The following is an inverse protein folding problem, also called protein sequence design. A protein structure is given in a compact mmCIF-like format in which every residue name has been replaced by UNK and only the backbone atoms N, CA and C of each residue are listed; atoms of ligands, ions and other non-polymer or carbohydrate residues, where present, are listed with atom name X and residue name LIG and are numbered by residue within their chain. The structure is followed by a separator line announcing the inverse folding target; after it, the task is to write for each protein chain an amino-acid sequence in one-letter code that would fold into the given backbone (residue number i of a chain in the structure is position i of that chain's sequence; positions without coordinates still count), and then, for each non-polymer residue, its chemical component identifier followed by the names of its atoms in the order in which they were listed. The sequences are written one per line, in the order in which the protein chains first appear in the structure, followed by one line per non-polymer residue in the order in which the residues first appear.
data_IF_649090294431
#
_entry.id   IF_649090294431
#
_cell.length_a   1.000
_cell.length_b   1.000
_cell.length_c   1.000
_cell.angle_alpha   90.00
_cell.angle_beta   90.00
_cell.angle_gamma   90.00
#
_symmetry.space_group_name_H-M   'P 1'
#
loop_
_entity.id
_entity.type
_entity.pdbx_description
1 polymer ?
#
# COMPACT_ATOMS: atom_id res chain seq x y z
N UNK A 1 -159.06 -33.37 37.86
CA UNK A 1 -157.95 -33.88 38.14
C UNK A 1 -156.52 -33.73 38.14
N UNK A 2 -156.79 -34.17 36.85
CA UNK A 2 -155.59 -34.32 35.43
C UNK A 2 -154.44 -32.92 35.38
N UNK A 3 -155.37 -31.97 34.87
CA UNK A 3 -155.24 -30.49 34.85
C UNK A 3 -154.82 -29.27 35.23
N UNK A 4 -155.06 -30.01 36.84
CA UNK A 4 -154.42 -29.02 37.49
C UNK A 4 -152.90 -29.80 38.31
N UNK A 5 -152.88 -30.92 38.49
CA UNK A 5 -151.51 -31.59 38.35
C UNK A 5 -150.41 -31.29 37.10
N UNK A 6 -150.99 -31.15 35.75
CA UNK A 6 -150.03 -30.94 34.52
C UNK A 6 -150.06 -29.78 34.63
N UNK A 7 -150.42 -28.38 35.08
CA UNK A 7 -150.57 -26.98 35.16
C UNK A 7 -149.24 -27.20 36.47
N UNK A 8 -149.38 -27.96 37.66
CA UNK A 8 -148.52 -27.62 38.69
C UNK A 8 -147.19 -28.20 38.35
N UNK A 9 -147.20 -29.04 37.24
CA UNK A 9 -145.51 -29.39 36.83
C UNK A 9 -145.43 -28.83 36.20
N UNK A 10 -146.46 -28.26 35.04
CA UNK A 10 -145.61 -26.86 34.36
C UNK A 10 -145.29 -25.82 34.68
N UNK A 11 -145.83 -25.30 36.17
CA UNK A 11 -145.43 -24.29 36.87
C UNK A 11 -144.00 -24.53 37.38
N UNK A 12 -143.86 -25.96 38.41
CA UNK A 12 -142.68 -25.54 38.87
C UNK A 12 -141.46 -26.38 37.81
N UNK A 13 -142.04 -26.77 36.36
CA UNK A 13 -140.49 -26.65 35.44
C UNK A 13 -140.45 -25.45 35.04
N UNK A 14 -141.45 -24.76 34.69
CA UNK A 14 -140.96 -23.07 34.70
C UNK A 14 -140.09 -22.64 35.50
N UNK A 15 -140.67 -22.30 36.84
CA UNK A 15 -139.91 -21.87 37.55
C UNK A 15 -138.16 -22.78 38.25
N UNK A 16 -138.04 -23.89 37.99
CA UNK A 16 -136.71 -24.77 37.81
C UNK A 16 -136.25 -23.91 36.88
N UNK A 17 -136.56 -24.06 35.50
CA UNK A 17 -136.02 -23.42 34.43
C UNK A 17 -135.75 -21.74 34.50
N UNK A 18 -136.72 -21.37 35.22
CA UNK A 18 -136.12 -19.60 35.84
C UNK A 18 -135.56 -19.65 36.58
N UNK A 19 -135.11 -20.28 37.44
CA UNK A 19 -134.28 -20.01 38.82
C UNK A 19 -132.61 -20.39 38.17
N UNK A 20 -132.81 -21.35 37.32
CA UNK A 20 -131.41 -21.96 36.42
C UNK A 20 -130.70 -20.82 35.24
N UNK A 21 -132.02 -20.54 34.82
CA UNK A 21 -131.75 -19.02 33.72
C UNK A 21 -131.07 -18.13 34.72
N UNK A 22 -131.77 -17.34 35.70
CA UNK A 22 -131.01 -16.61 36.66
C UNK A 22 -129.88 -16.82 37.21
N UNK A 23 -129.70 -18.35 37.87
CA UNK A 23 -128.02 -18.53 38.28
C UNK A 23 -127.55 -18.19 36.97
N UNK A 24 -127.57 -18.61 35.83
CA UNK A 24 -126.77 -18.50 34.57
C UNK A 24 -126.16 -17.60 34.66
N UNK A 25 -127.37 -16.37 34.04
CA UNK A 25 -126.85 -15.20 34.31
C UNK A 25 -126.22 -14.32 35.11
N UNK A 26 -126.52 -14.76 36.26
CA UNK A 26 -125.15 -13.90 37.45
C UNK A 26 -124.12 -14.71 37.17
N UNK A 27 -124.04 -15.72 37.00
CA UNK A 27 -122.60 -15.96 36.59
C UNK A 27 -122.05 -15.41 35.35
N UNK A 28 -123.09 -15.21 34.74
CA UNK A 28 -122.08 -14.99 33.28
C UNK A 28 -121.92 -13.16 33.49
N UNK A 29 -122.76 -12.67 34.36
CA UNK A 29 -122.52 -11.21 35.03
C UNK A 29 -121.25 -11.36 35.90
N UNK A 30 -120.95 -12.17 36.39
CA UNK A 30 -119.88 -12.36 37.54
C UNK A 30 -118.12 -12.59 36.14
N UNK A 31 -118.37 -13.29 35.70
CA UNK A 31 -117.34 -13.72 34.41
C UNK A 31 -117.35 -12.13 33.51
N UNK A 32 -118.18 -11.78 33.43
CA UNK A 32 -118.28 -10.34 32.99
C UNK A 32 -117.50 -8.92 32.88
N UNK A 33 -117.67 -9.15 34.58
CA UNK A 33 -117.06 -8.15 35.57
C UNK A 33 -115.91 -8.49 35.64
N UNK A 34 -115.79 -9.79 35.66
CA UNK A 34 -114.40 -10.46 36.20
C UNK A 34 -113.18 -9.85 34.61
N UNK A 35 -113.74 -9.98 33.39
CA UNK A 35 -113.04 -9.49 32.41
C UNK A 35 -112.85 -8.48 32.18
N UNK A 36 -114.28 -7.21 32.40
CA UNK A 36 -113.96 -6.08 32.17
C UNK A 36 -112.70 -5.23 33.06
N UNK A 37 -113.42 -5.96 34.61
CA UNK A 37 -112.06 -5.48 35.61
C UNK A 37 -110.41 -5.77 35.15
N UNK A 38 -110.20 -6.83 34.12
CA UNK A 38 -109.33 -7.07 33.75
C UNK A 38 -108.82 -6.56 32.55
N UNK A 39 -109.98 -6.40 31.25
CA UNK A 39 -109.42 -5.43 30.92
C UNK A 39 -109.26 -3.96 31.06
N UNK A 40 -110.24 -3.55 32.10
CA UNK A 40 -109.72 -2.48 32.80
C UNK A 40 -108.41 -2.25 33.08
N UNK A 41 -108.29 -3.12 33.82
CA UNK A 41 -106.26 -3.02 34.69
C UNK A 41 -105.36 -3.53 33.68
N UNK A 42 -105.61 -4.06 32.52
CA UNK A 42 -104.42 -3.95 30.95
C UNK A 42 -104.60 -2.19 30.20
N UNK A 43 -105.88 -1.97 30.22
CA UNK A 43 -105.95 -1.22 29.94
C UNK A 43 -104.96 0.48 30.40
N UNK A 44 -105.28 0.62 31.64
CA UNK A 44 -104.68 1.57 32.73
C UNK A 44 -103.04 1.22 33.04
N UNK A 45 -102.45 -0.35 33.05
CA UNK A 45 -101.18 -0.07 32.83
C UNK A 45 -100.59 0.00 31.69
N UNK A 46 -101.45 -0.60 30.37
CA UNK A 46 -100.81 0.22 29.15
C UNK A 46 -101.26 1.53 28.65
N UNK A 47 -101.61 2.35 29.24
CA UNK A 47 -102.00 3.63 28.90
C UNK A 47 -100.86 4.22 27.79
N UNK A 48 -101.64 4.81 26.66
CA UNK A 48 -101.00 5.61 25.64
C UNK A 48 -99.89 6.43 25.72
N UNK A 49 -99.97 6.93 27.26
CA UNK A 49 -99.24 7.70 27.94
C UNK A 49 -97.67 7.52 28.17
N UNK A 50 -98.41 6.42 29.00
CA UNK A 50 -97.03 5.42 29.76
C UNK A 50 -96.34 4.74 28.51
N UNK A 51 -96.58 4.29 27.93
CA UNK A 51 -96.05 3.54 26.33
C UNK A 51 -95.63 4.30 25.39
N UNK A 52 -95.50 5.42 25.42
CA UNK A 52 -95.47 6.92 24.55
C UNK A 52 -93.91 7.40 25.47
N UNK A 53 -93.96 6.99 26.69
CA UNK A 53 -92.46 7.71 27.25
C UNK A 53 -91.56 6.71 27.47
N UNK A 54 -92.09 5.57 27.52
CA UNK A 54 -91.16 4.11 27.54
C UNK A 54 -90.63 4.41 25.78
N UNK A 55 -91.47 4.16 25.31
CA UNK A 55 -90.92 4.13 23.10
C UNK A 55 -89.72 5.96 23.11
N UNK A 56 -89.91 6.59 23.85
CA UNK A 56 -88.68 7.80 24.03
C UNK A 56 -87.69 7.64 24.65
N UNK A 57 -88.04 6.79 26.01
CA UNK A 57 -86.64 6.35 26.77
C UNK A 57 -85.96 5.55 25.93
N UNK A 58 -86.38 4.33 25.46
CA UNK A 58 -85.91 3.54 24.77
C UNK A 58 -85.26 3.98 23.26
N UNK A 59 -85.73 4.84 22.30
CA UNK A 59 -84.84 5.79 21.36
C UNK A 59 -83.87 6.94 22.50
N UNK A 60 -83.81 7.54 23.00
CA UNK A 60 -83.28 8.13 23.42
C UNK A 60 -81.78 7.46 24.29
N UNK A 61 -82.03 6.26 24.48
CA UNK A 61 -80.86 5.16 25.08
C UNK A 61 -80.69 4.51 23.39
N UNK A 62 -81.32 4.35 23.04
CA UNK A 62 -80.81 3.90 21.22
C UNK A 62 -79.69 5.05 20.72
N UNK A 63 -80.07 5.91 21.12
CA UNK A 63 -79.34 7.19 20.40
C UNK A 63 -77.82 7.77 21.13
N UNK A 64 -77.89 7.31 22.33
CA UNK A 64 -77.09 7.50 23.30
C UNK A 64 -75.85 6.30 23.05
N UNK A 65 -76.50 5.03 22.93
CA UNK A 65 -75.27 4.27 22.76
C UNK A 65 -74.90 4.17 21.34
N UNK A 66 -75.46 4.77 20.39
CA UNK A 66 -75.15 4.65 18.57
C UNK A 66 -74.26 6.20 19.05
N UNK A 67 -74.53 7.20 19.90
CA UNK A 67 -73.42 8.54 20.10
C UNK A 67 -72.21 7.78 20.42
N UNK A 68 -71.83 6.90 21.43
CA UNK A 68 -71.05 6.50 21.98
C UNK A 68 -70.16 5.39 21.28
N UNK A 69 -70.83 4.55 20.63
CA UNK A 69 -70.43 3.91 19.59
C UNK A 69 -69.66 4.73 18.53
N UNK A 70 -70.10 5.81 17.85
CA UNK A 70 -69.67 6.34 16.82
C UNK A 70 -68.39 7.78 17.24
N UNK A 71 -68.63 7.66 18.68
CA UNK A 71 -66.98 8.75 19.43
C UNK A 71 -66.26 7.44 19.89
N UNK A 72 -66.75 5.82 20.11
CA UNK A 72 -65.34 5.79 20.08
C UNK A 72 -64.34 4.82 18.89
N UNK A 73 -65.26 4.53 17.84
CA UNK A 73 -64.86 4.10 16.65
C UNK A 73 -63.87 5.46 15.78
N UNK A 74 -64.43 6.45 15.94
CA UNK A 74 -63.55 8.02 15.73
C UNK A 74 -62.20 7.78 16.69
N UNK A 75 -62.64 8.06 18.39
CA UNK A 75 -61.28 7.70 18.66
C UNK A 75 -60.31 6.14 18.27
N UNK A 76 -60.39 5.11 17.84
CA UNK A 76 -60.17 4.35 17.53
C UNK A 76 -59.39 4.46 15.84
N UNK A 77 -60.43 5.39 15.01
CA UNK A 77 -59.73 5.79 13.71
C UNK A 77 -58.27 6.13 13.73
N UNK A 78 -58.74 7.44 14.97
CA UNK A 78 -57.50 8.57 15.18
C UNK A 78 -56.08 7.97 15.66
N UNK A 79 -56.35 7.09 16.45
CA UNK A 79 -55.45 6.29 16.81
C UNK A 79 -54.57 5.08 16.12
N UNK A 80 -55.31 4.39 15.68
CA UNK A 80 -54.87 4.06 14.01
C UNK A 80 -54.51 4.95 13.34
N UNK A 81 -54.44 5.65 12.86
CA UNK A 81 -53.91 7.04 11.94
C UNK A 81 -52.42 7.33 12.51
N UNK A 82 -52.61 7.88 13.85
CA UNK A 82 -51.35 8.12 14.38
C UNK A 82 -50.24 7.15 14.69
N UNK A 83 -50.58 5.72 14.76
CA UNK A 83 -49.76 4.55 14.69
C UNK A 83 -49.36 4.25 13.19
N UNK A 84 -50.12 4.75 12.52
CA UNK A 84 -49.75 4.03 10.87
C UNK A 84 -48.36 5.08 10.55
N UNK A 85 -48.88 6.41 11.03
CA UNK A 85 -47.90 7.65 10.80
C UNK A 85 -46.51 7.29 11.64
N UNK A 86 -46.84 6.85 12.49
CA UNK A 86 -45.27 6.43 13.32
C UNK A 86 -44.89 5.49 12.89
N UNK A 87 -45.36 4.31 12.07
CA UNK A 87 -44.94 3.31 11.53
C UNK A 87 -44.18 3.87 10.55
N UNK A 88 -44.64 4.50 9.57
CA UNK A 88 -44.05 5.06 8.15
C UNK A 88 -42.90 5.96 8.52
N UNK A 89 -42.71 6.20 9.83
CA UNK A 89 -41.61 7.17 10.18
C UNK A 89 -40.52 6.01 10.62
N UNK A 90 -40.88 5.46 11.64
CA UNK A 90 -39.76 4.52 12.12
C UNK A 90 -39.45 3.44 10.45
N UNK A 91 -40.37 3.18 9.45
CA UNK A 91 -39.82 2.46 8.58
C UNK A 91 -38.83 3.27 7.82
N UNK A 92 -39.16 4.95 7.43
CA UNK A 92 -38.25 5.26 6.67
C UNK A 92 -37.08 5.51 7.58
N UNK A 93 -36.53 5.70 8.98
CA UNK A 93 -35.38 5.75 9.59
C UNK A 93 -34.93 4.11 9.48
N UNK A 94 -35.11 3.56 9.33
CA UNK A 94 -34.86 2.15 9.26
C UNK A 94 -34.40 1.91 8.17
N UNK A 95 -34.84 2.20 6.95
CA UNK A 95 -34.63 2.16 5.80
C UNK A 95 -33.30 2.88 5.52
N UNK A 96 -32.90 4.06 6.07
CA UNK A 96 -32.09 5.01 6.40
C UNK A 96 -30.77 4.34 6.87
N UNK A 97 -31.32 3.33 7.97
CA UNK A 97 -30.23 2.65 9.12
C UNK A 97 -29.66 2.05 8.47
N UNK A 98 -30.11 1.30 7.36
CA UNK A 98 -29.62 -0.60 6.68
C UNK A 98 -28.77 0.23 5.67
N UNK A 99 -29.22 1.23 4.80
CA UNK A 99 -28.19 2.07 3.67
C UNK A 99 -27.07 2.64 4.30
N UNK A 100 -27.40 3.13 5.59
CA UNK A 100 -25.78 3.46 6.11
C UNK A 100 -24.80 2.34 6.59
N UNK A 101 -25.81 1.05 6.88
CA UNK A 101 -25.37 -0.29 7.00
C UNK A 101 -24.18 -0.71 6.05
N UNK A 102 -24.90 -0.55 5.24
CA UNK A 102 -24.65 -1.03 3.83
C UNK A 102 -23.11 -0.45 3.08
N UNK A 103 -23.15 0.80 3.44
CA UNK A 103 -22.01 1.79 3.02
C UNK A 103 -20.85 1.81 4.06
N UNK A 104 -20.71 1.36 5.00
CA UNK A 104 -20.02 0.98 6.26
C UNK A 104 -19.44 -0.51 6.01
N UNK A 105 -20.61 -1.15 5.54
CA UNK A 105 -19.75 -2.53 5.08
C UNK A 105 -19.06 -2.95 3.97
N UNK A 106 -19.64 -1.65 2.85
CA UNK A 106 -18.47 -1.93 1.54
C UNK A 106 -17.01 -1.00 2.10
N UNK A 107 -17.11 -0.04 2.88
CA UNK A 107 -16.24 0.58 3.12
C UNK A 107 -15.33 -0.36 4.07
N UNK A 108 -15.66 -0.76 4.64
CA UNK A 108 -14.83 -1.96 5.60
C UNK A 108 -14.62 -3.24 5.04
N UNK A 109 -14.71 -3.70 3.83
CA UNK A 109 -14.37 -4.24 2.22
C UNK A 109 -13.66 -3.58 2.20
N UNK A 110 -13.30 -2.21 1.74
CA UNK A 110 -12.58 -1.81 0.95
C UNK A 110 -11.32 -1.43 1.71
N UNK A 111 -11.32 -1.33 2.69
CA UNK A 111 -10.03 -1.25 3.64
C UNK A 111 -9.83 -2.70 4.21
N UNK A 112 -10.30 -3.60 4.17
CA UNK A 112 -9.87 -5.28 3.91
C UNK A 112 -8.97 -5.48 2.75
N UNK A 113 -9.66 -5.08 1.79
CA UNK A 113 -8.54 -5.25 0.58
C UNK A 113 -7.98 -4.46 0.48
N UNK A 114 -7.20 -3.28 0.59
CA UNK A 114 -6.36 -2.37 1.15
C UNK A 114 -5.41 -2.81 2.02
N UNK A 115 -5.79 -3.96 2.88
CA UNK A 115 -4.82 -4.58 3.93
C UNK A 115 -4.39 -5.48 3.48
N UNK A 116 -4.96 -6.21 2.24
CA UNK A 116 -4.44 -6.86 1.57
C UNK A 116 -3.39 -7.02 0.64
N UNK A 117 -3.97 -6.10 -0.15
CA UNK A 117 -2.51 -5.53 -1.52
C UNK A 117 -1.45 -4.74 -0.71
N UNK A 118 -1.78 -4.32 0.40
CA UNK A 118 -0.17 -3.54 1.63
C UNK A 118 0.86 -5.16 1.93
N UNK A 119 -0.22 -6.03 2.50
CA UNK A 119 0.01 -6.94 2.50
C UNK A 119 1.35 -7.74 1.65
N UNK A 120 0.76 -7.86 0.93
CA UNK A 120 1.20 -8.33 -0.37
C UNK A 120 2.39 -7.48 -0.89
N UNK A 121 2.52 -6.13 -0.99
CA UNK A 121 3.37 -5.09 -1.31
C UNK A 121 4.72 -5.41 0.15
N UNK A 122 4.17 -5.43 1.16
CA UNK A 122 5.54 -5.70 2.03
C UNK A 122 6.10 -7.38 1.44
N UNK A 123 5.45 -8.48 1.57
CA UNK A 123 6.24 -9.38 1.34
C UNK A 123 7.01 -9.54 0.01
N UNK A 124 6.51 -8.52 -0.81
CA UNK A 124 7.45 -8.19 -2.08
C UNK A 124 8.77 -7.76 -1.62
N UNK A 125 8.63 -6.42 -1.41
CA UNK A 125 9.27 -6.01 -0.57
C UNK A 125 10.53 -6.49 -0.20
N UNK A 126 9.96 -7.40 1.11
CA UNK A 126 11.01 -7.82 1.88
C UNK A 126 11.52 -8.89 0.92
N UNK A 127 11.17 -9.71 -0.07
CA UNK A 127 11.44 -10.75 -1.06
C UNK A 127 12.44 -9.73 -1.89
N UNK A 128 12.50 -8.64 -2.22
CA UNK A 128 13.39 -8.12 -2.85
C UNK A 128 14.83 -7.66 -1.88
N UNK A 129 14.62 -7.40 -0.65
CA UNK A 129 15.75 -7.25 0.38
C UNK A 129 16.42 -7.99 0.36
N UNK A 130 15.77 -9.35 0.62
CA UNK A 130 16.78 -10.61 0.56
C UNK A 130 17.20 -10.75 -0.45
N UNK A 131 16.79 -10.73 -2.28
CA UNK A 131 17.88 -10.77 -2.85
C UNK A 131 19.08 -9.91 -3.06
N UNK A 132 18.60 -8.47 -2.61
CA UNK A 132 19.74 -7.52 -2.60
C UNK A 132 20.59 -7.61 -1.71
N UNK A 133 20.06 -7.91 -0.65
CA UNK A 133 21.33 -9.01 0.63
C UNK A 133 22.01 -9.82 -0.01
N UNK A 134 22.09 -10.96 -0.18
CA UNK A 134 22.15 -12.06 -1.55
C UNK A 134 23.28 -11.55 -2.52
N UNK A 135 22.45 -10.47 -3.41
CA UNK A 135 23.71 -10.11 -4.02
C UNK A 135 25.16 -9.16 -3.60
N UNK A 136 24.41 -8.45 -2.47
CA UNK A 136 25.62 -8.01 -2.14
C UNK A 136 26.76 -8.47 -0.99
N UNK A 137 26.33 -9.83 -0.13
CA UNK A 137 27.01 -10.90 0.26
C UNK A 137 27.96 -11.34 -0.85
N UNK A 138 27.63 -11.73 -1.98
CA UNK A 138 28.34 -12.24 -3.50
C UNK A 138 28.87 -11.07 -3.93
N UNK A 139 28.55 -9.87 -3.56
CA UNK A 139 29.91 -8.89 -3.75
C UNK A 139 31.09 -8.81 -3.23
N UNK A 140 30.62 -9.17 -1.86
CA UNK A 140 31.47 -9.20 -0.45
C UNK A 140 32.90 -10.27 -0.80
N UNK A 141 32.02 -10.89 -1.16
CA UNK A 141 33.22 -12.74 -1.33
C UNK A 141 33.91 -12.24 -2.50
N UNK A 142 33.38 -11.64 -3.49
CA UNK A 142 34.18 -11.30 -4.94
C UNK A 142 35.24 -10.25 -5.01
N UNK A 143 34.75 -9.05 -4.01
CA UNK A 143 36.10 -8.13 -3.50
C UNK A 143 37.09 -8.67 -2.50
N UNK A 144 36.59 -9.79 -1.12
CA UNK A 144 37.68 -10.61 -0.93
C UNK A 144 38.73 -11.22 -1.52
N UNK A 145 38.47 -12.08 -3.17
CA UNK A 145 38.67 -12.99 -3.64
C UNK A 145 39.91 -11.47 -3.70
N UNK A 146 39.30 -10.73 -4.59
CA UNK A 146 40.25 -9.66 -5.54
C UNK A 146 41.23 -8.75 -4.99
N UNK A 147 40.99 -8.88 -3.24
CA UNK A 147 42.19 -8.31 -2.49
C UNK A 147 43.08 -9.57 -2.15
N UNK A 148 42.36 -10.09 -2.44
CA UNK A 148 43.87 -11.73 -1.75
C UNK A 148 44.61 -11.74 -3.17
N UNK A 149 43.59 -11.70 -4.01
CA UNK A 149 44.80 -11.89 -5.51
C UNK A 149 45.84 -10.46 -5.45
N UNK A 150 45.62 -9.47 -4.94
CA UNK A 150 46.33 -8.19 -5.29
C UNK A 150 47.20 -8.41 -4.78
N UNK A 151 47.34 -8.46 -2.88
CA UNK A 151 47.87 -8.93 -1.70
C UNK A 151 48.73 -10.05 -2.51
N UNK A 152 48.66 -11.03 -2.97
CA UNK A 152 49.75 -12.33 -3.46
C UNK A 152 50.71 -11.43 -4.50
N UNK A 153 49.50 -10.92 -5.15
CA UNK A 153 50.25 -9.80 -6.99
C UNK A 153 51.43 -9.10 -6.43
N UNK A 154 51.05 -7.99 -5.01
CA UNK A 154 52.05 -7.33 -4.68
C UNK A 154 53.18 -7.84 -4.05
N UNK A 155 53.14 -8.78 -3.46
CA UNK A 155 54.01 -9.90 -2.34
C UNK A 155 55.13 -10.20 -3.71
N UNK A 156 54.46 -10.85 -4.95
CA UNK A 156 55.35 -10.88 -6.10
C UNK A 156 56.23 -10.09 -6.10
N UNK A 157 56.03 -8.75 -6.23
CA UNK A 157 56.12 -7.86 -7.41
C UNK A 157 57.12 -7.06 -6.05
N UNK A 158 57.20 -6.92 -4.67
CA UNK A 158 58.33 -7.20 -3.96
C UNK A 158 59.42 -8.08 -3.67
N UNK A 159 59.06 -9.24 -4.41
CA UNK A 159 59.91 -10.77 -4.30
C UNK A 159 60.61 -9.66 -5.42
N UNK A 160 60.07 -10.17 -6.50
CA UNK A 160 61.16 -9.65 -8.02
C UNK A 160 61.74 -8.58 -7.51
N UNK A 161 61.17 -7.22 -6.95
CA UNK A 161 62.01 -6.20 -7.00
C UNK A 161 63.63 -6.16 -6.25
N UNK A 162 63.18 -7.09 -5.22
CA UNK A 162 64.44 -7.72 -3.82
C UNK A 162 65.31 -8.40 -4.73
N UNK A 163 65.25 -9.33 -5.61
CA UNK A 163 65.72 -10.01 -6.64
C UNK A 163 66.53 -8.98 -7.49
N UNK A 164 65.51 -8.09 -7.62
CA UNK A 164 66.58 -7.16 -8.75
C UNK A 164 67.40 -6.55 -8.45
N UNK A 165 67.26 -5.81 -7.22
CA UNK A 165 68.25 -4.98 -6.53
C UNK A 165 69.25 -6.39 -6.01
N UNK A 166 69.43 -7.10 -5.50
CA UNK A 166 70.64 -8.63 -5.23
C UNK A 166 71.69 -8.96 -6.27
N UNK A 167 70.41 -8.55 -7.97
CA UNK A 167 71.19 -9.31 -9.56
C UNK A 167 72.29 -7.88 -9.94
N UNK A 168 71.15 -6.37 -9.18
CA UNK A 168 72.03 -4.97 -9.64
C UNK A 168 73.55 -5.07 -8.61
N UNK A 169 73.55 -5.42 -7.47
CA UNK A 169 74.22 -5.33 -6.40
C UNK A 169 75.54 -6.77 -6.51
N UNK A 170 75.07 -7.50 -6.91
CA UNK A 170 76.19 -8.51 -7.52
C UNK A 170 77.28 -8.55 -8.91
N UNK A 171 76.30 -7.42 -10.14
CA UNK A 171 76.90 -6.62 -11.33
C UNK A 171 77.51 -5.99 -10.69
N UNK A 172 77.45 -5.12 -10.08
CA UNK A 172 78.08 -4.05 -9.14
C UNK A 172 79.34 -4.32 -9.15
N UNK A 173 79.56 -5.40 -8.56
CA UNK A 173 80.61 -5.69 -7.63
C UNK A 173 81.06 -6.98 -8.16
N UNK A 174 80.80 -7.61 -9.86
CA UNK A 174 81.12 -7.85 -10.86
C UNK A 174 82.34 -7.41 -11.69
N UNK A 175 81.66 -5.91 -11.71
CA UNK A 175 81.95 -4.56 -12.39
C UNK A 175 82.90 -3.86 -11.84
N UNK A 176 83.35 -3.95 -11.04
CA UNK A 176 84.01 -3.62 -9.85
C UNK A 176 85.45 -4.24 -10.00
N UNK A 177 85.41 -6.07 -9.79
CA UNK A 177 86.30 -6.84 -9.90
C UNK A 177 86.90 -6.94 -11.32
N UNK A 178 86.34 -6.78 -12.23
CA UNK A 178 86.61 -6.63 -13.59
C UNK A 178 87.97 -5.64 -13.94
N UNK A 179 86.86 -4.52 -13.37
CA UNK A 179 87.91 -3.10 -13.80
C UNK A 179 89.09 -2.96 -12.68
N UNK A 180 88.94 -4.02 -11.41
CA UNK A 180 90.46 -4.05 -10.62
C UNK A 180 91.54 -5.33 -11.42
N UNK A 181 90.94 -6.25 -11.99
CA UNK A 181 91.71 -6.99 -12.94
C UNK A 181 92.12 -6.29 -14.31
N UNK A 182 91.40 -5.86 -15.08
CA UNK A 182 91.79 -4.22 -15.95
C UNK A 182 92.97 -3.87 -15.41
N UNK A 183 92.64 -3.11 -14.20
CA UNK A 183 93.69 -2.13 -14.11
C UNK A 183 94.92 -2.94 -13.40
N UNK A 184 95.06 -3.98 -13.00
CA UNK A 184 96.44 -5.38 -12.88
C UNK A 184 97.15 -5.44 -14.21
N UNK A 185 95.73 -5.87 -15.05
CA UNK A 185 96.68 -6.34 -16.58
C UNK A 185 97.65 -5.10 -16.92
N UNK A 186 97.06 -3.90 -16.55
CA UNK A 186 97.11 -2.58 -17.63
C UNK A 186 98.78 -2.65 -17.00
N UNK A 187 99.09 -2.49 -15.63
CA UNK A 187 100.03 -2.00 -14.63
C UNK A 187 101.35 -3.25 -15.26
N UNK A 188 100.32 -4.58 -15.66
CA UNK A 188 101.46 -5.98 -15.77
C UNK A 188 101.78 -5.16 -17.40
N UNK A 189 101.45 -4.95 -18.18
CA UNK A 189 101.74 -4.75 -19.67
C UNK A 189 102.75 -3.61 -19.91
N UNK A 190 102.04 -2.07 -18.45
CA UNK A 190 103.34 -1.75 -18.36
C UNK A 190 104.57 -1.48 -17.74
N UNK A 191 104.89 -2.68 -17.19
CA UNK A 191 106.12 -3.27 -16.78
C UNK A 191 106.69 -4.11 -17.68
N UNK A 192 105.60 -4.95 -18.16
CA UNK A 192 106.37 -5.70 -19.37
C UNK A 192 106.93 -4.62 -20.81
N UNK A 193 106.36 -3.93 -20.56
CA UNK A 193 106.64 -2.41 -21.80
C UNK A 193 108.35 -1.88 -21.35
N UNK A 194 108.03 -1.30 -20.00
CA UNK A 194 109.47 -1.01 -19.26
C UNK A 194 110.43 -2.06 -18.92
N UNK A 195 110.45 -3.04 -18.97
CA UNK A 195 111.26 -4.50 -19.22
C UNK A 195 111.70 -4.44 -20.72
N UNK A 196 110.80 -4.62 -21.51
CA UNK A 196 111.24 -4.34 -22.86
C UNK A 196 112.17 -3.48 -23.51
N UNK A 197 111.83 -2.13 -23.30
CA UNK A 197 112.10 -0.52 -23.14
C UNK A 197 114.02 -1.11 -22.56
N UNK A 198 113.83 -1.44 -21.29
CA UNK A 198 115.23 -2.35 -20.73
C UNK A 198 115.95 -3.04 -21.33
N UNK A 199 115.27 -3.97 -21.92
CA UNK A 199 115.86 -5.16 -23.14
C UNK A 199 116.52 -4.40 -23.83
N UNK A 200 115.71 -3.58 -24.81
CA UNK A 200 115.91 -2.96 -26.17
C UNK A 200 117.11 -2.19 -25.62
N UNK A 201 117.27 -0.99 -24.44
CA UNK A 201 118.41 -0.27 -23.96
C UNK A 201 119.44 -1.38 -23.61
N UNK A 202 119.31 -2.46 -23.48
CA UNK A 202 120.72 -3.69 -22.76
C UNK A 202 120.66 -3.71 -24.05
N UNK A 203 119.90 -4.05 -25.16
CA UNK A 203 120.48 -5.06 -26.66
C UNK A 203 121.24 -3.69 -27.27
N UNK A 204 120.94 -2.14 -27.36
CA UNK A 204 121.74 -0.82 -28.07
C UNK A 204 123.43 -0.76 -27.12
N UNK A 205 123.01 -1.54 -25.88
CA UNK A 205 124.23 -1.13 -25.18
C UNK A 205 125.00 -2.05 -25.71
N UNK A 206 124.43 -3.32 -25.68
CA UNK A 206 124.98 -5.02 -26.34
C UNK A 206 125.88 -4.63 -27.65
N UNK A 207 124.93 -3.91 -28.49
CA UNK A 207 125.49 -3.30 -29.60
C UNK A 207 126.46 -2.31 -29.75
N UNK A 208 126.25 -1.65 -29.21
CA UNK A 208 127.49 -0.61 -29.00
C UNK A 208 128.76 -1.06 -28.44
N UNK A 209 128.74 -1.93 -27.25
CA UNK A 209 129.51 -3.09 -26.83
C UNK A 209 130.10 -3.38 -28.07
N UNK A 210 129.10 -4.46 -29.29
CA UNK A 210 129.46 -5.34 -30.14
C UNK A 210 130.26 -4.62 -31.06
N UNK A 211 130.01 -3.11 -31.01
CA UNK A 211 130.35 -2.11 -31.94
C UNK A 211 131.87 -1.25 -31.62
N UNK A 212 132.04 -1.51 -30.45
CA UNK A 212 133.27 -1.25 -29.13
C UNK A 212 134.25 -2.95 -29.69
N UNK A 213 133.52 -3.88 -29.45
CA UNK A 213 134.43 -5.33 -29.97
C UNK A 213 134.62 -5.50 -31.53
N UNK A 214 133.83 -4.86 -32.21
CA UNK A 214 134.05 -4.55 -33.75
C UNK A 214 134.97 -3.28 -34.05
N UNK A 215 135.09 -2.33 -33.27
CA UNK A 215 136.42 -1.72 -33.31
C UNK A 215 138.01 -1.66 -33.05
N UNK A 216 137.85 -3.55 -32.58
CA UNK A 216 138.96 -3.81 -32.12
C UNK A 216 139.25 -5.96 -32.83
N UNK A 217 137.98 -5.78 -33.48
CA UNK A 217 137.84 -7.09 -34.63
C UNK A 217 137.94 -6.24 -36.17
N UNK A 218 138.39 -6.11 -36.93
CA UNK A 218 138.68 -5.46 -38.47
C UNK A 218 138.37 -4.82 -38.81
N UNK A 219 139.03 -3.66 -39.16
CA UNK A 219 139.95 -3.53 -40.69
C UNK A 219 139.72 -4.84 -41.47
N UNK A 220 139.03 -4.91 -42.63
CA UNK A 220 138.62 -5.35 -43.84
C UNK A 220 137.37 -6.04 -43.48
N UNK A 221 136.41 -5.87 -43.89
CA UNK A 221 136.16 -5.44 -45.53
C UNK A 221 134.77 -5.44 -45.57
N UNK A 222 134.03 -4.36 -46.62
CA UNK A 222 132.74 -3.97 -47.42
C UNK A 222 131.65 -5.29 -47.46
N UNK A 223 130.84 -4.60 -47.91
CA UNK A 223 129.80 -4.56 -48.55
C UNK A 223 128.72 -6.11 -48.52
N UNK A 224 126.73 -6.24 -48.87
CA UNK A 224 126.00 -5.30 -48.86
C UNK A 224 124.75 -5.58 -48.64
N UNK A 225 123.92 -4.45 -48.52
CA UNK A 225 122.64 -4.52 -49.39
C UNK A 225 121.78 -5.52 -48.75
N UNK A 226 120.37 -5.50 -48.41
CA UNK A 226 118.68 -4.80 -48.54
C UNK A 226 117.70 -4.55 -47.78
N UNK A 227 116.70 -3.87 -48.50
CA UNK A 227 115.59 -3.86 -48.14
C UNK A 227 115.01 -4.02 -46.57
N UNK A 228 114.24 -2.98 -46.52
CA UNK A 228 112.78 -2.13 -46.58
C UNK A 228 111.78 -2.75 -46.07
N UNK A 229 110.63 -2.29 -44.75
CA UNK A 229 109.66 -2.11 -45.14
C UNK A 229 108.57 -1.61 -43.60
N UNK A 230 108.19 -0.88 -43.72
CA UNK A 230 106.84 -0.36 -42.57
C UNK A 230 105.65 0.10 -43.30
N UNK A 231 104.87 0.30 -42.89
CA UNK A 231 104.14 0.17 -41.30
C UNK A 231 102.40 -0.52 -41.28
N UNK A 232 101.94 -0.83 -40.11
CA UNK A 232 100.25 0.24 -39.63
C UNK A 232 99.43 0.45 -41.08
N UNK A 233 98.01 0.70 -40.67
CA UNK A 233 97.31 -0.11 -39.74
C UNK A 233 95.46 -0.60 -40.79
N UNK A 234 94.60 -0.35 -40.52
CA UNK A 234 92.92 -0.03 -40.66
C UNK A 234 92.06 -1.01 -41.37
N UNK A 235 91.26 -0.94 -41.06
CA UNK A 235 89.68 -0.22 -40.50
C UNK A 235 88.49 -0.82 -41.37
N UNK A 236 87.21 -1.14 -40.85
CA UNK A 236 86.08 -0.54 -41.46
C UNK A 236 85.39 -2.26 -42.25
N UNK A 237 84.35 -2.78 -41.89
CA UNK A 237 82.70 -1.89 -41.95
C UNK A 237 81.86 -2.92 -41.98
N UNK A 238 80.61 -2.67 -41.81
CA UNK A 238 79.45 -3.55 -42.32
C UNK A 238 78.33 -4.12 -41.37
N UNK A 239 77.70 -2.91 -40.77
CA UNK A 239 76.26 -3.22 -40.40
C UNK A 239 75.95 -3.70 -42.40
N UNK A 240 74.29 -4.38 -42.52
CA UNK A 240 73.53 -4.17 -42.37
C UNK A 240 72.00 -5.19 -41.97
N UNK A 241 71.42 -4.24 -40.84
CA UNK A 241 69.80 -4.41 -41.10
C UNK A 241 69.07 -6.06 -40.35
N UNK A 242 67.99 -5.53 -39.99
CA UNK A 242 67.14 -6.30 -39.71
C UNK A 242 65.39 -5.74 -39.29
N UNK A 243 64.44 -5.90 -39.92
CA UNK A 243 63.30 -5.35 -39.83
C UNK A 243 62.87 -4.82 -38.89
N UNK A 244 62.07 -3.92 -38.47
CA UNK A 244 61.13 -3.56 -37.36
C UNK A 244 59.60 -3.41 -37.79
N UNK A 245 58.67 -3.93 -38.10
CA UNK A 245 57.44 -3.99 -38.07
C UNK A 245 56.43 -4.90 -37.27
N UNK A 246 56.56 -4.50 -36.10
CA UNK A 246 55.64 -5.68 -35.41
C UNK A 246 54.76 -5.11 -34.29
N UNK A 247 54.50 -3.63 -34.31
CA UNK A 247 53.55 -2.97 -33.23
C UNK A 247 52.05 -2.33 -33.92
N UNK A 248 51.75 -2.98 -35.18
CA UNK A 248 50.47 -1.90 -35.64
C UNK A 248 48.85 -3.31 -35.58
N UNK A 249 49.58 -4.52 -34.99
CA UNK A 249 48.58 -5.53 -35.11
C UNK A 249 47.49 -5.44 -33.75
N UNK A 250 48.97 -5.17 -32.59
CA UNK A 250 48.09 -4.87 -30.83
C UNK A 250 47.10 -3.92 -30.78
N UNK A 251 47.63 -3.11 -31.45
CA UNK A 251 46.70 -1.71 -31.16
C UNK A 251 45.61 -1.61 -31.88
N UNK A 252 45.41 -2.37 -33.00
CA UNK A 252 43.97 -2.77 -34.05
C UNK A 252 42.70 -3.31 -33.29
N UNK A 253 43.54 -4.61 -32.22
CA UNK A 253 42.30 -5.75 -32.06
C UNK A 253 42.13 -5.14 -30.42
N UNK A 254 42.99 -4.40 -30.16
CA UNK A 254 42.30 -3.64 -28.13
C UNK A 254 41.28 -2.46 -28.90
N UNK A 255 41.69 -1.68 -30.07
CA UNK A 255 40.43 -0.90 -30.31
C UNK A 255 39.09 -1.26 -30.82
N UNK A 256 39.27 -2.39 -30.99
CA UNK A 256 38.01 -3.08 -31.47
C UNK A 256 37.47 -3.62 -30.21
N UNK A 257 38.09 -4.19 -29.45
CA UNK A 257 37.61 -4.69 -28.03
C UNK A 257 36.87 -4.09 -27.30
N UNK A 258 37.32 -2.56 -27.27
CA UNK A 258 37.04 -1.29 -26.97
C UNK A 258 36.05 -0.69 -27.34
N UNK A 259 35.50 -1.18 -28.77
CA UNK A 259 34.54 -0.51 -29.64
C UNK A 259 33.31 -1.58 -29.28
N UNK A 260 33.58 -2.33 -29.09
CA UNK A 260 32.35 -3.75 -28.40
C UNK A 260 32.01 -3.24 -27.49
N UNK A 261 32.82 -2.71 -26.55
CA UNK A 261 32.26 -2.84 -24.85
C UNK A 261 31.77 -1.20 -24.68
N UNK A 262 32.05 -0.04 -25.79
CA UNK A 262 31.09 0.48 -25.59
C UNK A 262 29.56 1.05 -26.46
N UNK A 263 29.62 -0.23 -27.52
CA UNK A 263 28.36 -0.58 -27.79
C UNK A 263 27.15 -1.37 -26.80
N UNK A 264 28.11 -2.24 -26.41
CA UNK A 264 27.41 -3.10 -25.05
C UNK A 264 27.09 -1.64 -24.02
N UNK A 265 27.34 -1.04 -23.95
CA UNK A 265 27.55 -0.05 -22.96
C UNK A 265 26.16 0.68 -23.02
N UNK A 266 26.32 1.26 -24.41
CA UNK A 266 25.33 2.22 -25.30
C UNK A 266 23.77 1.72 -25.37
N UNK A 267 24.14 -0.08 -25.46
CA UNK A 267 22.70 -0.88 -25.35
C UNK A 267 21.99 -0.68 -24.05
N UNK A 268 23.08 -0.55 -23.09
CA UNK A 268 22.51 -0.76 -21.63
C UNK A 268 21.90 0.59 -21.00
N UNK A 269 22.90 1.44 -21.37
CA UNK A 269 22.46 2.39 -21.59
C UNK A 269 20.47 3.28 -22.01
N UNK A 270 20.62 3.11 -23.74
CA UNK A 270 19.05 3.10 -24.17
C UNK A 270 18.11 2.05 -23.40
N UNK A 271 18.64 0.83 -22.62
CA UNK A 271 17.99 -0.27 -22.03
C UNK A 271 17.28 0.46 -20.52
N UNK A 272 18.03 1.19 -20.00
CA UNK A 272 17.67 2.08 -18.74
C UNK A 272 17.29 3.10 -18.91
N UNK A 273 17.02 3.83 -19.96
CA UNK A 273 16.53 5.34 -20.54
C UNK A 273 15.59 4.56 -20.53
N UNK A 274 14.60 3.47 -21.63
CA UNK A 274 13.43 3.22 -21.41
C UNK A 274 12.67 2.60 -20.18
N UNK A 275 13.26 1.86 -19.66
CA UNK A 275 12.84 1.96 -17.69
C UNK A 275 12.81 3.34 -17.59
N UNK A 276 13.33 4.23 -17.50
CA UNK A 276 13.18 5.54 -16.96
C UNK A 276 12.04 6.69 -17.74
N UNK A 277 11.63 6.45 -19.04
CA UNK A 277 10.51 6.75 -19.82
C UNK A 277 9.10 5.69 -18.76
N UNK A 278 9.30 4.58 -19.16
CA UNK A 278 8.10 3.60 -18.49
C UNK A 278 7.66 4.08 -16.91
N UNK A 279 8.69 4.15 -16.04
CA UNK A 279 8.63 4.83 -14.65
C UNK A 279 8.09 5.97 -14.55
N UNK A 280 8.49 7.12 -15.77
CA UNK A 280 8.11 8.41 -15.95
C UNK A 280 6.23 8.29 -16.33
N UNK A 281 5.93 7.30 -16.68
CA UNK A 281 4.29 7.41 -17.67
C UNK A 281 4.02 6.61 -16.50
N UNK A 282 4.27 5.42 -15.63
CA UNK A 282 3.47 5.31 -14.69
C UNK A 282 3.14 6.32 -13.42
N UNK A 283 4.40 7.20 -13.24
CA UNK A 283 4.14 8.41 -12.07
C UNK A 283 3.05 9.16 -12.32
N UNK A 284 3.07 10.00 -14.07
CA UNK A 284 2.49 10.57 -14.41
C UNK A 284 1.08 9.86 -14.67
N UNK A 285 0.81 8.81 -14.35
CA UNK A 285 -0.70 7.71 -14.68
C UNK A 285 -1.02 8.13 -13.01
N UNK A 286 -0.51 7.87 -12.33
CA UNK A 286 -0.73 7.79 -10.49
C UNK A 286 -1.21 9.16 -10.65
N UNK A 287 -0.48 10.33 -10.76
CA UNK A 287 -0.55 11.41 -10.72
C UNK A 287 -1.97 12.18 -11.03
N UNK A 288 -2.48 11.61 -12.51
CA UNK A 288 -3.54 11.58 -12.71
C UNK A 288 -4.89 11.46 -12.01
N UNK A 289 -4.67 9.88 -11.77
CA UNK A 289 -5.39 9.67 -10.31
C UNK A 289 -5.55 10.05 -9.44
N UNK A 290 -4.67 10.39 -8.91
CA UNK A 290 -4.53 11.02 -7.15
C UNK A 290 -5.67 13.11 -7.98
N UNK A 291 -4.89 13.38 -9.09
CA UNK A 291 -6.21 14.14 -9.59
C UNK A 291 -7.51 14.07 -9.32
N UNK A 292 -7.86 12.90 -10.35
CA UNK A 292 -9.51 12.64 -10.55
C UNK A 292 -10.11 12.15 -8.81
N UNK A 293 -9.93 11.33 -8.03
CA UNK A 293 -10.10 11.58 -6.83
C UNK A 293 -9.91 12.90 -5.62
N UNK A 294 -9.21 13.88 -6.02
CA UNK A 294 -9.35 15.34 -5.42
C UNK A 294 -10.37 15.83 -6.02
N UNK A 295 -10.60 16.02 -7.32
CA UNK A 295 -11.86 16.45 -7.52
C UNK A 295 -13.13 15.92 -7.40
N UNK A 296 -13.44 14.46 -7.20
CA UNK A 296 -14.35 13.88 -6.47
C UNK A 296 -14.76 13.90 -5.41
N UNK A 297 -13.77 13.93 -4.33
CA UNK A 297 -13.54 14.26 -3.12
C UNK A 297 -14.35 16.24 -2.94
N UNK A 298 -13.97 16.90 -3.93
CA UNK A 298 -14.09 18.41 -3.78
C UNK A 298 -15.64 18.49 -4.36
N UNK A 299 -16.25 17.73 -5.25
CA UNK A 299 -17.46 17.91 -5.39
C UNK A 299 -18.71 17.24 -4.77
N UNK A 300 -17.97 16.24 -3.84
CA UNK A 300 -18.50 15.79 -2.46
C UNK A 300 -18.54 16.72 -1.67
N UNK A 301 -17.85 17.82 -1.32
CA UNK A 301 -17.78 18.98 -0.46
C UNK A 301 -18.70 19.80 -0.35
N UNK A 302 -19.01 20.07 -1.78
CA UNK A 302 -19.99 21.05 -1.81
C UNK A 302 -21.38 20.85 -1.27
N UNK A 303 -21.63 21.99 -0.33
CA UNK A 303 -23.25 21.71 0.27
C UNK A 303 -24.17 21.89 -0.36
N UNK A 304 -24.78 21.15 0.02
CA UNK A 304 -26.52 21.75 -0.69
C UNK A 304 -27.06 23.12 -0.64
N UNK A 305 -27.47 24.12 -1.59
CA UNK A 305 -27.90 25.28 -1.27
C UNK A 305 -28.49 25.68 -0.51
N UNK A 306 -28.26 26.15 0.57
CA UNK A 306 -28.91 26.53 2.02
C UNK A 306 -29.99 26.97 1.63
N UNK A 307 -31.49 26.76 2.18
CA UNK A 307 -32.33 26.82 2.29
C UNK A 307 -32.32 27.51 3.44
N UNK A 308 -33.26 28.65 3.40
CA UNK A 308 -33.18 29.58 4.50
C UNK A 308 -33.99 29.15 6.06
N UNK A 309 -33.38 28.23 6.23
CA UNK A 309 -34.12 27.28 7.55
C UNK A 309 -33.30 27.74 8.78
N UNK A 310 -32.38 29.01 8.80
CA UNK A 310 -31.87 29.36 10.03
C UNK A 310 -31.79 30.62 10.76
N UNK A 311 -33.05 31.31 10.47
CA UNK A 311 -33.58 32.08 11.43
C UNK A 311 -33.99 32.20 12.45
N UNK A 312 -34.92 31.17 12.73
CA UNK A 312 -35.50 30.74 14.12
C UNK A 312 -35.24 29.87 14.83
N UNK A 313 -34.23 29.29 14.56
CA UNK A 313 -33.34 28.74 15.80
C UNK A 313 -32.73 29.30 16.89
N UNK A 314 -31.98 30.50 16.52
CA UNK A 314 -31.40 30.76 17.60
C UNK A 314 -32.85 31.98 18.60
N UNK A 315 -33.90 31.98 17.89
CA UNK A 315 -35.25 32.82 18.78
C UNK A 315 -35.74 31.91 20.32
N UNK A 316 -36.06 30.39 19.24
CA UNK A 316 -36.26 29.21 20.14
C UNK A 316 -35.46 29.20 21.35
N UNK A 317 -33.99 29.04 21.09
CA UNK A 317 -32.66 28.76 22.01
C UNK A 317 -33.17 29.67 22.93
N UNK A 318 -33.48 31.22 22.69
CA UNK A 318 -33.48 32.33 23.89
C UNK A 318 -35.28 32.53 24.32
N UNK A 319 -36.19 31.78 23.99
CA UNK A 319 -37.55 31.80 24.72
C UNK A 319 -37.38 30.21 25.53
N UNK A 320 -36.63 29.41 25.11
CA UNK A 320 -36.11 28.07 26.09
C UNK A 320 -35.27 28.77 27.65
N UNK A 321 -34.33 29.49 27.53
CA UNK A 321 -33.85 30.12 28.26
C UNK A 321 -33.93 31.34 29.11
N UNK A 322 -34.96 31.90 28.42
CA UNK A 322 -35.61 32.64 29.43
C UNK A 322 -37.27 31.92 30.14
N UNK A 323 -37.21 30.49 29.86
CA UNK A 323 -38.70 30.40 30.63
C UNK A 323 -38.04 29.33 31.27
N UNK A 324 -36.77 28.63 31.05
CA UNK A 324 -35.95 27.85 32.48
C UNK A 324 -35.66 28.60 33.54
N UNK A 325 -34.87 30.39 33.37
CA UNK A 325 -35.17 30.99 34.31
C UNK A 325 -36.02 31.10 34.68
N UNK A 326 -37.20 31.57 34.79
CA UNK A 326 -38.60 32.02 35.49
C UNK A 326 -38.84 31.04 36.50
N UNK A 327 -38.76 29.26 35.63
CA UNK A 327 -38.95 28.34 36.18
C UNK A 327 -38.45 27.81 37.68
N UNK A 328 -36.82 28.38 37.41
CA UNK A 328 -35.46 28.43 38.31
C UNK A 328 -36.05 29.32 39.49
N UNK A 329 -36.45 30.73 39.17
CA UNK A 329 -36.12 31.95 40.40
C UNK A 329 -38.16 31.44 40.70
N UNK A 330 -38.71 31.04 40.01
CA UNK A 330 -40.20 30.59 41.08
C UNK A 330 -40.25 29.50 41.82
N UNK A 331 -39.31 28.39 41.53
CA UNK A 331 -38.56 27.30 42.52
C UNK A 331 -37.99 27.86 43.69
N UNK A 332 -37.36 29.08 43.66
CA UNK A 332 -36.49 29.07 44.42
C UNK A 332 -36.99 30.47 45.59
N UNK A 333 -38.35 30.79 45.24
CA UNK A 333 -39.61 31.90 46.45
C UNK A 333 -40.57 30.87 46.58
N UNK A 334 -40.55 29.46 46.19
CA UNK A 334 -40.84 28.32 46.96
C UNK A 334 -40.13 27.84 48.49
N UNK A 335 -38.99 28.14 48.44
CA UNK A 335 -38.04 27.38 48.98
C UNK A 335 -37.72 28.36 50.62
N UNK A 336 -38.32 29.31 50.64
CA UNK A 336 -38.37 30.30 51.88
C UNK A 336 -39.59 30.54 52.35
#
# INVERSE_FOLDING_TARGET
MVILQDLLSTLIQASDSSWKGQLNEDKLKGKLRSLENQLYTCTQNYSPRGMKKVILEMEDQKHSYEQKAKESLQKVLEEKMSAEQQLQSTQRSLALAEQKCEEWRSQYEALKEDWRTLGTQHRELESQLHVLQSKLQGADSRDLQMNQALRLLENEHQELQAKIARLQGDRDLCSSDTQHLQDQLQKSEEEKLALVTKVQQLQSLLQSQSLQLQEQEKRLTKKDQALEWSPKPSQNEVEPEGPGKEKDWDFRDQLQEKTLQLLAKEKECRDLHSELDNLSDEYLSCLRKLQRCREELSLGQRPPPTRQCGRWLPALMVLTAMALAVFLAHKDSLMI
#
